data_IF_007416038607
#
_entry.id   IF_007416038607
#
_cell.length_a   1.000
_cell.length_b   1.000
_cell.length_c   1.000
_cell.angle_alpha   90.00
_cell.angle_beta   90.00
_cell.angle_gamma   90.00
#
_symmetry.space_group_name_H-M   'P 1'
#
loop_
_entity.id
_entity.type
_entity.pdbx_description
1 polymer ?
#
# COMPACT_ATOMS: atom_id res chain seq x y z
N UNK A 1 9.22 1.41 22.43
CA UNK A 1 8.72 2.92 22.20
C UNK A 1 7.39 3.50 22.25
N UNK A 2 6.66 4.08 22.43
CA UNK A 2 5.37 4.37 22.60
C UNK A 2 5.31 5.15 21.32
N UNK A 3 4.16 4.61 20.41
CA UNK A 3 3.83 4.86 19.58
C UNK A 3 2.62 6.57 19.83
N UNK A 4 3.46 7.47 20.02
CA UNK A 4 2.60 8.27 19.67
C UNK A 4 1.99 8.82 18.46
N UNK A 5 0.50 9.29 18.59
CA UNK A 5 -0.17 9.68 17.77
C UNK A 5 0.69 10.60 16.87
N UNK A 6 0.75 10.77 15.66
CA UNK A 6 1.47 11.34 14.85
C UNK A 6 0.75 12.90 14.16
N UNK A 7 1.06 13.79 14.91
CA UNK A 7 0.32 15.31 14.00
C UNK A 7 0.31 15.22 12.55
N UNK A 8 -0.72 15.74 11.89
CA UNK A 8 -1.36 15.90 10.88
C UNK A 8 0.05 16.48 9.86
N UNK A 9 0.60 17.45 10.31
CA UNK A 9 2.24 18.48 10.21
C UNK A 9 3.18 17.14 9.85
N UNK A 10 3.45 16.13 11.11
CA UNK A 10 4.23 14.87 11.63
C UNK A 10 4.16 14.12 9.80
N UNK A 11 2.75 13.39 9.61
CA UNK A 11 2.45 12.62 8.86
C UNK A 11 2.77 13.50 7.19
N UNK A 12 2.77 14.94 7.15
CA UNK A 12 2.50 15.34 5.74
C UNK A 12 4.26 15.33 5.18
N UNK A 13 5.44 15.16 6.77
CA UNK A 13 6.64 15.22 6.79
C UNK A 13 7.47 14.04 6.09
N UNK A 14 5.93 12.66 6.21
CA UNK A 14 6.88 11.18 6.21
C UNK A 14 6.49 10.92 4.81
N UNK A 15 7.44 10.40 4.27
CA UNK A 15 6.97 9.89 2.80
C UNK A 15 5.85 9.15 3.01
N UNK A 16 5.23 9.29 1.21
CA UNK A 16 3.99 8.37 1.32
C UNK A 16 4.08 7.59 0.39
N UNK A 17 4.30 6.32 0.57
CA UNK A 17 4.63 5.36 0.04
C UNK A 17 3.35 4.34 -1.62
N UNK A 18 4.18 4.97 -2.35
CA UNK A 18 2.73 4.45 -3.77
C UNK A 18 3.62 3.45 -4.65
N UNK A 19 2.87 2.22 -3.88
CA UNK A 19 3.49 0.83 -4.29
C UNK A 19 2.68 0.40 -5.26
N UNK A 20 3.49 -0.07 -6.29
CA UNK A 20 3.11 -0.78 -7.95
C UNK A 20 3.58 -2.13 -8.08
N UNK A 21 2.54 -2.65 -8.37
CA UNK A 21 3.30 -4.74 -8.70
C UNK A 21 2.44 -5.43 -9.66
N UNK A 22 2.99 -5.60 -10.43
CA UNK A 22 2.90 -6.16 -11.58
C UNK A 22 2.94 -7.74 -11.55
N UNK A 23 2.37 -8.69 -11.71
CA UNK A 23 3.03 -10.55 -11.71
C UNK A 23 2.97 -10.47 -12.93
N UNK A 24 3.46 -11.82 -14.08
CA UNK A 24 3.66 -12.28 -14.63
C UNK A 24 1.91 -12.81 -14.69
N UNK A 25 1.63 -13.12 -13.92
CA UNK A 25 0.03 -13.90 -14.24
C UNK A 25 -0.64 -12.58 -14.48
N UNK A 26 -0.56 -11.49 -14.49
CA UNK A 26 -1.59 -9.95 -15.09
C UNK A 26 -0.99 -9.95 -16.29
N UNK A 27 -0.22 -10.53 -17.26
CA UNK A 27 0.45 -10.20 -18.67
C UNK A 27 -0.48 -10.52 -19.76
N UNK A 28 -1.43 -11.12 -19.62
CA UNK A 28 -2.56 -11.77 -21.03
C UNK A 28 -3.92 -11.17 -20.20
N UNK A 29 -4.02 -9.93 -19.66
CA UNK A 29 -5.63 -9.43 -19.13
C UNK A 29 -5.13 -8.16 -18.69
N UNK A 30 -5.79 -6.97 -19.69
CA UNK A 30 -5.68 -5.90 -19.18
C UNK A 30 -4.08 -5.08 -18.70
N UNK A 31 -3.93 -5.43 -19.87
CA UNK A 31 -2.60 -5.25 -19.55
C UNK A 31 -2.12 -3.85 -19.31
N UNK A 32 -2.97 -2.97 -20.55
CA UNK A 32 -2.62 -1.02 -20.20
C UNK A 32 -3.12 -0.65 -18.74
N UNK A 33 -4.22 -1.30 -18.15
CA UNK A 33 -5.29 -0.65 -17.23
C UNK A 33 -4.16 -1.46 -15.71
N UNK A 34 -3.70 -2.58 -16.16
CA UNK A 34 -2.48 -2.78 -14.77
C UNK A 34 -1.31 -2.36 -15.17
N UNK A 35 -0.72 -1.83 -15.69
CA UNK A 35 0.75 -1.65 -16.08
C UNK A 35 1.49 -0.76 -14.92
N UNK A 36 2.43 -1.23 -14.87
CA UNK A 36 3.21 -0.33 -14.22
C UNK A 36 3.25 1.36 -14.13
N UNK A 37 2.63 1.98 -15.71
CA UNK A 37 3.03 3.08 -16.00
C UNK A 37 1.47 3.70 -15.24
N UNK A 38 0.65 2.61 -16.12
CA UNK A 38 -0.93 3.32 -15.29
C UNK A 38 -1.25 3.25 -13.95
N UNK A 39 -0.47 2.18 -13.17
CA UNK A 39 -0.88 2.31 -11.55
C UNK A 39 -0.07 3.40 -11.39
N UNK A 40 1.07 3.59 -11.64
CA UNK A 40 1.90 5.37 -11.34
C UNK A 40 1.41 6.11 -11.48
N UNK A 41 0.54 6.35 -12.61
CA UNK A 41 -0.34 7.70 -13.05
C UNK A 41 -1.50 7.54 -11.90
N UNK A 42 -2.38 6.60 -11.65
CA UNK A 42 -3.41 6.70 -10.41
C UNK A 42 -2.86 6.85 -9.61
N UNK A 43 -1.89 6.45 -8.79
CA UNK A 43 -1.32 6.69 -7.33
C UNK A 43 -0.89 8.56 -7.02
N UNK A 44 0.10 8.58 -8.17
CA UNK A 44 0.37 10.10 -8.28
C UNK A 44 -0.85 10.98 -8.25
N UNK A 45 -1.65 10.56 -9.26
CA UNK A 45 -3.28 11.48 -9.31
C UNK A 45 -3.33 11.30 -8.01
N UNK A 46 -3.83 10.38 -7.67
CA UNK A 46 -4.71 10.40 -6.28
C UNK A 46 -3.95 10.82 -4.90
N UNK A 47 -2.62 11.33 -5.06
CA UNK A 47 -1.82 11.52 -3.82
C UNK A 47 -2.30 13.03 -4.01
N UNK A 48 -1.41 13.66 -5.13
CA UNK A 48 -1.79 15.03 -5.77
C UNK A 48 -2.97 15.60 -5.11
N UNK A 49 -4.56 15.00 -5.29
CA UNK A 49 -5.81 15.26 -5.02
C UNK A 49 -5.58 15.28 -3.53
N UNK A 50 -5.28 14.62 -2.97
CA UNK A 50 -5.49 13.77 -1.83
C UNK A 50 -4.38 14.73 -0.44
N UNK A 51 -3.67 15.61 -1.49
CA UNK A 51 -2.38 16.64 -0.83
C UNK A 51 -1.36 15.95 -0.28
N UNK A 52 -1.09 14.90 -0.49
CA UNK A 52 0.08 14.13 -0.09
C UNK A 52 1.74 14.58 -1.40
N UNK A 53 2.13 15.00 -0.37
CA UNK A 53 3.20 15.73 -1.68
C UNK A 53 4.56 14.89 -1.43
N UNK A 54 4.87 14.32 -0.50
CA UNK A 54 6.49 13.76 -0.05
C UNK A 54 6.19 12.36 -0.92
N UNK A 55 5.58 11.99 -2.06
CA UNK A 55 5.65 11.01 -2.52
C UNK A 55 6.85 9.58 -3.07
N UNK A 56 6.79 8.54 -2.73
CA UNK A 56 8.07 7.34 -2.91
C UNK A 56 7.54 6.22 -3.41
N UNK A 57 7.47 6.01 -5.04
CA UNK A 57 7.30 4.82 -5.99
C UNK A 57 8.22 3.44 -5.17
N UNK A 58 7.86 2.66 -4.56
CA UNK A 58 8.06 1.53 -4.54
C UNK A 58 7.26 -0.09 -5.57
N UNK A 59 8.05 -0.26 -6.43
CA UNK A 59 7.83 -1.23 -7.54
C UNK A 59 7.83 -2.67 -7.78
N UNK A 60 7.38 -3.69 -8.03
CA UNK A 60 7.58 -4.94 -8.30
C UNK A 60 6.87 -5.77 -9.42
N UNK A 61 7.99 -5.80 -10.53
CA UNK A 61 7.48 -5.71 -11.86
C UNK A 61 7.91 -6.95 -12.19
N UNK A 62 7.29 -8.04 -12.91
CA UNK A 62 7.22 -9.34 -13.54
C UNK A 62 7.66 -10.26 -13.24
N UNK A 63 7.84 -10.27 -11.72
CA UNK A 63 8.76 -11.41 -10.89
C UNK A 63 8.11 -12.72 -11.26
N UNK A 64 8.67 -13.41 -11.45
CA UNK A 64 7.49 -15.25 -10.99
C UNK A 64 6.88 -14.87 -10.09
N UNK A 65 5.60 -15.74 -10.04
CA UNK A 65 5.34 -15.77 -9.16
C UNK A 65 5.67 -16.87 -8.39
N UNK A 66 6.42 -17.42 -8.87
CA UNK A 66 7.01 -18.38 -7.71
C UNK A 66 7.91 -17.79 -7.07
N UNK A 67 8.94 -16.58 -6.73
CA UNK A 67 9.86 -15.98 -6.21
C UNK A 67 8.84 -14.97 -5.24
N UNK A 68 9.59 -14.96 -4.20
CA UNK A 68 8.62 -14.47 -3.13
C UNK A 68 9.61 -12.96 -2.88
N UNK A 69 10.58 -12.97 -3.50
CA UNK A 69 11.61 -11.81 -3.91
C UNK A 69 10.43 -9.90 -3.86
N UNK A 70 9.87 -10.05 -3.14
CA UNK A 70 9.44 -8.34 -3.15
C UNK A 70 10.48 -7.47 -3.35
N UNK A 71 11.61 -7.46 -3.61
CA UNK A 71 12.34 -6.37 -3.42
C UNK A 71 12.09 -4.81 -2.95
N UNK A 72 10.87 -4.44 -4.30
CA UNK A 72 10.19 -3.15 -3.68
C UNK A 72 9.19 -3.16 -2.37
N UNK A 73 8.40 -3.93 -2.36
CA UNK A 73 7.86 -4.06 -0.89
C UNK A 73 9.03 -4.24 0.60
N UNK A 74 9.83 -5.05 0.21
CA UNK A 74 11.17 -5.50 1.70
C UNK A 74 11.61 -3.81 1.84
N UNK A 75 11.81 -3.35 0.65
CA UNK A 75 12.88 -1.51 0.76
C UNK A 75 11.38 -1.02 1.63
N UNK A 76 10.26 -0.90 1.10
CA UNK A 76 8.94 -0.05 1.76
C UNK A 76 9.38 -0.42 2.90
N UNK A 77 8.87 -1.70 3.41
CA UNK A 77 8.97 -2.43 4.78
C UNK A 77 9.99 -2.18 5.82
N UNK A 78 11.02 -1.99 5.37
CA UNK A 78 12.06 -1.75 6.20
C UNK A 78 12.42 0.22 5.96
N UNK A 79 11.89 0.88 5.38
CA UNK A 79 11.49 2.02 6.20
C UNK A 79 10.33 2.73 6.57
N UNK A 80 9.23 1.64 6.40
CA UNK A 80 8.22 1.42 7.74
C UNK A 80 8.47 1.20 9.09
N UNK A 81 9.39 0.60 8.97
CA UNK A 81 10.17 0.25 10.19
C UNK A 81 10.80 1.16 10.93
N UNK A 82 11.62 1.93 10.52
CA UNK A 82 12.77 2.93 10.63
C UNK A 82 11.66 3.90 10.62
N UNK A 83 10.46 3.81 10.41
CA UNK A 83 9.30 5.53 10.89
C UNK A 83 9.92 6.68 9.82
N UNK A 84 10.15 6.14 8.57
CA UNK A 84 10.41 7.09 7.40
C UNK A 84 9.20 6.89 6.42
N UNK A 85 8.03 5.98 7.00
CA UNK A 85 6.50 6.30 5.94
C UNK A 85 5.12 6.31 6.60
N UNK A 86 4.79 7.36 6.33
CA UNK A 86 3.54 7.49 7.42
C UNK A 86 2.45 6.96 6.50
N UNK A 87 2.26 6.95 5.24
CA UNK A 87 1.04 6.69 4.36
C UNK A 87 1.55 5.39 3.14
N UNK A 88 0.61 4.42 3.04
CA UNK A 88 0.99 3.51 1.66
C UNK A 88 -0.27 3.69 1.24
N UNK A 89 -0.40 3.98 -0.24
CA UNK A 89 -1.03 3.81 -0.94
C UNK A 89 -1.22 2.95 -2.11
N UNK A 90 -2.06 1.75 -2.49
CA UNK A 90 -1.93 0.85 -3.63
C UNK A 90 -3.57 1.33 -4.19
N UNK A 91 -3.07 0.53 -5.57
CA UNK A 91 -4.26 1.19 -6.73
C UNK A 91 -5.67 0.06 -6.28
N UNK A 92 -5.68 -1.51 -5.90
CA UNK A 92 -6.17 -2.23 -5.39
C UNK A 92 -5.34 -3.04 -4.40
N UNK A 93 -6.57 -3.95 -4.02
CA UNK A 93 -5.95 -5.05 -2.20
C UNK A 93 -4.81 -6.11 -2.89
N UNK A 94 -5.35 -6.38 -4.27
CA UNK A 94 -4.54 -7.49 -4.90
C UNK A 94 -2.86 -6.91 -5.37
N UNK A 95 -2.73 -6.24 -5.66
CA UNK A 95 -1.75 -5.12 -5.72
C UNK A 95 -0.72 -5.35 -4.45
N UNK A 96 -1.13 -5.18 -3.28
CA UNK A 96 -0.37 -4.88 -2.19
C UNK A 96 0.05 -6.51 -1.87
N UNK A 97 -0.80 -7.46 -2.19
CA UNK A 97 -0.03 -9.29 -2.04
C UNK A 97 -1.68 -9.87 -1.67
N UNK A 98 -1.99 -11.06 -2.17
CA UNK A 98 -2.54 -12.03 -1.72
C UNK A 98 -2.51 -13.00 -0.72
N UNK A 99 -1.85 -12.94 -0.07
CA UNK A 99 -0.79 -13.26 1.28
C UNK A 99 -1.86 -13.24 2.88
N UNK A 100 -3.10 -13.86 2.56
CA UNK A 100 -4.14 -12.89 3.56
C UNK A 100 -3.75 -12.90 4.73
N UNK A 101 -3.18 -14.10 5.51
CA UNK A 101 -2.67 -13.47 6.93
C UNK A 101 -1.58 -12.40 7.13
N UNK A 102 -0.70 -12.62 6.12
CA UNK A 102 0.41 -11.71 6.21
C UNK A 102 -0.03 -10.56 6.14
N UNK A 103 -1.08 -10.16 5.03
CA UNK A 103 -1.42 -8.84 4.19
C UNK A 103 -2.36 -8.48 5.61
N UNK A 104 -3.15 -9.49 6.13
CA UNK A 104 -4.11 -8.59 7.24
C UNK A 104 -3.64 -8.42 8.57
N UNK A 105 -2.39 -8.86 9.09
CA UNK A 105 -1.49 -8.99 10.30
C UNK A 105 -0.77 -7.37 10.18
N UNK A 106 -0.27 -7.06 8.80
CA UNK A 106 -0.07 -5.59 8.12
C UNK A 106 -0.63 -4.98 8.38
N UNK A 107 -2.31 -4.73 7.48
CA UNK A 107 -2.77 -3.82 7.25
C UNK A 107 -3.66 -3.17 8.76
N UNK A 108 -4.20 -4.27 9.72
CA UNK A 108 -4.91 -4.33 10.96
C UNK A 108 -4.30 -4.06 12.00
N UNK A 109 -2.86 -4.50 11.83
CA UNK A 109 -2.12 -4.59 13.55
C UNK A 109 -0.99 -3.94 12.87
N UNK A 110 -0.03 -4.40 12.44
CA UNK A 110 1.18 -3.20 12.22
C UNK A 110 1.47 -1.93 12.02
N UNK A 111 0.76 -2.01 10.40
CA UNK A 111 0.29 0.00 10.06
C UNK A 111 -0.07 0.47 11.10
N UNK A 112 -1.43 0.28 11.58
CA UNK A 112 -2.10 0.68 12.93
C UNK A 112 -0.87 1.59 14.16
N UNK A 113 -0.32 0.35 14.49
CA UNK A 113 0.33 0.54 15.89
C UNK A 113 1.48 1.21 15.37
N UNK A 114 2.42 1.30 14.28
CA UNK A 114 2.95 2.73 14.02
C UNK A 114 3.08 3.87 13.67
N UNK A 115 1.46 3.88 13.28
CA UNK A 115 0.73 4.98 13.21
C UNK A 115 0.88 5.22 11.44
N UNK A 116 1.10 4.47 10.58
CA UNK A 116 1.10 4.35 9.39
C UNK A 116 -0.33 3.76 8.38
N UNK A 117 -0.93 4.29 7.69
CA UNK A 117 -2.30 4.62 7.11
C UNK A 117 -2.18 3.93 5.46
N UNK A 118 -3.12 2.77 5.98
CA UNK A 118 -2.72 1.89 4.60
C UNK A 118 -4.39 2.83 3.66
N UNK A 119 -4.33 2.90 2.44
CA UNK A 119 -5.15 3.50 1.43
C UNK A 119 -5.10 2.37 0.30
N UNK A 120 -6.57 1.96 0.16
CA UNK A 120 -6.75 1.03 -1.26
C UNK A 120 -7.64 2.09 -2.24
N UNK A 121 -7.27 1.99 -3.58
CA UNK A 121 -8.09 3.21 -4.13
C UNK A 121 -9.57 2.88 -4.62
N UNK A 122 -9.33 1.44 -5.03
CA UNK A 122 -10.27 0.64 -5.82
C UNK A 122 -11.52 0.43 -4.96
N UNK A 123 -11.15 -0.07 -3.42
CA UNK A 123 -11.87 -0.65 -2.77
C UNK A 123 -12.06 0.67 -2.02
N UNK A 124 -11.92 1.72 -2.23
CA UNK A 124 -12.11 3.09 -1.38
C UNK A 124 -11.97 3.20 0.32
N UNK A 125 -11.04 1.84 0.75
CA UNK A 125 -10.27 1.69 2.05
C UNK A 125 -9.51 2.99 2.33
N UNK A 126 -9.40 3.18 3.59
CA UNK A 126 -8.71 4.04 4.43
C UNK A 126 -8.53 3.44 5.39
N UNK A 127 -7.76 2.87 6.51
CA UNK A 127 -7.08 2.59 7.48
C UNK A 127 -7.50 3.62 8.62
N UNK A 128 -6.69 4.95 8.21
CA UNK A 128 -7.42 6.40 9.07
C UNK A 128 -8.43 6.46 9.35
N UNK A 129 -9.55 5.80 9.15
CA UNK A 129 -11.24 6.10 9.15
C UNK A 129 -11.07 4.97 10.06
N UNK A 130 -12.35 4.87 11.13
CA UNK A 130 -12.29 3.77 11.77
C UNK A 130 -13.42 2.45 11.11
N UNK A 131 -14.35 3.39 10.32
CA UNK A 131 -15.13 2.38 9.32
C UNK A 131 -13.49 1.66 8.64
N UNK A 132 -12.60 2.49 7.75
CA UNK A 132 -11.91 1.68 6.86
C UNK A 132 -10.93 0.52 7.67
N UNK A 133 -10.87 0.72 8.97
CA UNK A 133 -9.95 -0.50 9.75
C UNK A 133 -10.54 -1.39 10.00
N UNK A 134 -11.79 -0.78 10.46
CA UNK A 134 -13.02 -2.29 10.56
C UNK A 134 -13.19 -2.95 9.79
N UNK A 135 -13.66 -2.71 8.46
CA UNK A 135 -13.64 -3.35 7.45
C UNK A 135 -12.65 -4.35 6.43
N UNK A 136 -11.39 -3.69 6.68
CA UNK A 136 -10.20 -5.14 6.62
C UNK A 136 -10.16 -5.98 6.59
N UNK A 137 -11.03 -7.28 7.64
CA UNK A 137 -11.15 -8.63 7.72
C UNK A 137 -12.02 -8.81 6.59
N UNK A 138 -12.76 -7.92 5.94
CA UNK A 138 -13.68 -8.34 5.33
C UNK A 138 -13.23 -8.30 3.90
N UNK A 139 -12.56 -7.22 3.18
CA UNK A 139 -11.77 -6.94 2.24
C UNK A 139 -10.55 -8.12 2.13
N UNK A 140 -9.74 -8.62 3.60
CA UNK A 140 -8.75 -9.82 2.92
C UNK A 140 -9.47 -11.15 2.61
N UNK A 141 -10.82 -11.26 3.31
CA UNK A 141 -11.49 -12.52 2.86
C UNK A 141 -11.97 -12.68 1.57
N UNK A 142 -12.25 -11.40 1.15
CA UNK A 142 -13.03 -11.23 -0.39
C UNK A 142 -12.05 -11.84 -1.68
N UNK A 143 -10.92 -11.16 -1.25
CA UNK A 143 -9.70 -11.63 -2.30
C UNK A 143 -8.93 -12.82 -2.00
N UNK A 144 -9.68 -13.91 -1.60
CA UNK A 144 -9.19 -15.14 -2.19
C UNK A 144 -9.30 -15.65 -2.88
#
# INVERSE_FOLDING_TARGET
MATANKTKGQKEELITALYCRLSVDDDNKDMESNSITNQKQILSDFARREGYRNTMYFVDDGISGTTFQREGFQKMQNMVENGLIGTIIVKDLSRFGREQVEMGRLTQIVYPSLGVTFISIQENVNTATKTGLEMMPFYNILLR
#
